data_IF_399429997925
#
_entry.id   IF_399429997925
#
_cell.length_a   1.000
_cell.length_b   1.000
_cell.length_c   1.000
_cell.angle_alpha   90.00
_cell.angle_beta   90.00
_cell.angle_gamma   90.00
#
_symmetry.space_group_name_H-M   'P 1'
#
loop_
_entity.id
_entity.type
_entity.pdbx_description
1 polymer ?
#
# COMPACT_ATOMS: atom_id res chain seq x y z
N UNK A 1 -20.66 25.16 -49.88
CA UNK A 1 -20.39 25.96 -48.35
C UNK A 1 -20.17 24.70 -47.49
N UNK A 2 -19.31 24.55 -46.90
CA UNK A 2 -19.04 23.06 -45.55
C UNK A 2 -20.02 23.48 -44.70
N UNK A 3 -20.83 22.81 -44.43
CA UNK A 3 -21.26 22.36 -42.70
C UNK A 3 -20.70 20.99 -42.29
N UNK A 4 -19.84 21.40 -41.45
CA UNK A 4 -18.83 21.00 -41.00
C UNK A 4 -19.17 19.33 -40.25
N UNK A 5 -18.45 18.69 -40.41
CA UNK A 5 -18.53 16.94 -39.18
C UNK A 5 -18.19 18.18 -37.96
N UNK A 6 -19.58 18.41 -36.97
CA UNK A 6 -19.18 17.44 -35.88
C UNK A 6 -19.84 16.88 -34.88
N UNK A 7 -19.76 15.45 -35.29
CA UNK A 7 -20.20 14.47 -34.78
C UNK A 7 -19.81 14.70 -33.30
N UNK A 8 -19.98 15.84 -32.24
CA UNK A 8 -19.55 15.49 -31.04
C UNK A 8 -19.07 13.54 -30.67
N UNK A 9 -18.07 13.10 -30.78
CA UNK A 9 -17.97 12.15 -29.83
C UNK A 9 -18.10 12.66 -27.84
N UNK A 10 -19.30 12.88 -27.65
CA UNK A 10 -20.10 12.27 -27.01
C UNK A 10 -19.28 10.49 -26.41
N UNK A 11 -17.57 10.60 -26.11
CA UNK A 11 -18.14 8.86 -25.18
C UNK A 11 -18.41 9.27 -24.05
N UNK A 12 -19.05 7.87 -23.57
CA UNK A 12 -19.62 8.23 -22.60
C UNK A 12 -18.82 8.53 -21.65
N UNK A 13 -19.16 9.43 -20.76
CA UNK A 13 -18.43 9.28 -19.49
C UNK A 13 -18.56 7.94 -18.87
N UNK A 14 -17.56 7.02 -18.77
CA UNK A 14 -17.65 5.71 -18.05
C UNK A 14 -17.87 6.36 -16.31
N UNK A 15 -18.55 5.21 -16.50
CA UNK A 15 -18.69 5.47 -14.88
C UNK A 15 -17.93 4.57 -13.94
N UNK A 16 -16.22 5.22 -14.25
CA UNK A 16 -15.20 5.02 -13.96
C UNK A 16 -14.85 5.31 -12.61
N UNK A 17 -14.05 4.49 -11.68
CA UNK A 17 -13.18 5.13 -10.44
C UNK A 17 -11.91 5.92 -10.71
N UNK A 18 -12.26 7.27 -10.17
CA UNK A 18 -11.20 7.77 -10.86
C UNK A 18 -9.36 7.23 -10.09
N UNK A 19 -9.28 6.29 -9.76
CA UNK A 19 -8.19 5.96 -9.45
C UNK A 19 -7.72 5.03 -10.25
N UNK A 20 -8.62 4.18 -11.00
CA UNK A 20 -8.84 3.13 -12.34
C UNK A 20 -8.68 3.86 -13.21
N UNK A 21 -9.10 5.03 -13.44
CA UNK A 21 -9.00 5.97 -14.98
C UNK A 21 -7.52 6.38 -14.61
N UNK A 22 -6.63 6.61 -13.72
CA UNK A 22 -5.43 7.30 -13.97
C UNK A 22 -4.21 6.16 -13.88
N UNK A 23 -4.67 4.57 -13.19
CA UNK A 23 -3.84 3.80 -13.86
C UNK A 23 -4.01 3.31 -15.10
N UNK A 24 -5.09 3.50 -15.93
CA UNK A 24 -5.54 3.30 -17.12
C UNK A 24 -4.38 3.66 -18.02
N UNK A 25 -4.39 4.99 -17.56
CA UNK A 25 -3.56 6.42 -18.78
C UNK A 25 -1.89 6.00 -18.64
N UNK A 26 -1.82 5.49 -17.16
CA UNK A 26 -0.07 5.40 -17.08
C UNK A 26 0.33 4.44 -18.00
N UNK A 27 1.74 3.96 -18.39
CA UNK A 27 2.39 3.30 -18.93
C UNK A 27 3.69 2.41 -18.10
N UNK A 28 3.86 3.02 -17.01
CA UNK A 28 4.96 2.56 -16.46
C UNK A 28 4.61 2.80 -15.19
N UNK A 29 4.48 1.83 -14.49
CA UNK A 29 3.58 1.96 -12.78
C UNK A 29 4.94 1.58 -11.72
N UNK A 30 5.24 2.37 -10.89
CA UNK A 30 6.08 1.66 -9.75
C UNK A 30 4.71 1.38 -8.43
N UNK A 31 4.60 0.23 -8.47
CA UNK A 31 3.28 -0.52 -7.42
C UNK A 31 4.30 -0.89 -6.35
N UNK A 32 4.25 -0.07 -4.79
CA UNK A 32 4.84 0.19 -3.73
C UNK A 32 4.49 -0.23 -2.37
N UNK A 33 5.14 -0.92 -1.40
CA UNK A 33 4.22 -1.50 -0.16
C UNK A 33 4.65 -0.45 0.58
N UNK A 34 3.58 0.35 1.52
CA UNK A 34 3.89 1.50 2.29
C UNK A 34 3.71 1.21 3.84
N UNK A 35 3.77 0.40 4.33
CA UNK A 35 3.23 0.06 5.93
C UNK A 35 4.40 -0.80 5.80
N UNK A 36 5.45 -1.50 5.03
CA UNK A 36 6.04 -2.96 5.02
C UNK A 36 5.73 -4.20 4.70
N UNK A 37 6.92 -5.10 5.34
CA UNK A 37 6.35 -6.76 5.19
C UNK A 37 5.67 -6.85 3.71
N UNK A 38 4.23 -7.20 3.71
CA UNK A 38 3.74 -8.01 3.10
C UNK A 38 2.31 -7.22 2.53
N UNK A 39 3.03 -5.77 2.54
CA UNK A 39 1.79 -4.99 1.78
C UNK A 39 1.96 -5.03 0.38
N UNK A 40 3.42 -4.95 -0.05
CA UNK A 40 3.41 -5.28 -1.51
C UNK A 40 2.59 -6.86 -2.55
N UNK A 41 2.20 -7.18 -1.68
CA UNK A 41 0.95 -8.34 -2.26
C UNK A 41 -0.29 -7.98 -2.46
N UNK A 42 -0.66 -7.09 -1.49
CA UNK A 42 -1.70 -6.69 -2.22
C UNK A 42 -2.06 -5.53 -3.31
N UNK A 43 -0.46 -5.23 -3.85
CA UNK A 43 -0.18 -4.58 -5.16
C UNK A 43 -0.34 -5.27 -6.21
N UNK A 44 -0.47 -6.87 -5.81
CA UNK A 44 -0.47 -7.87 -7.16
C UNK A 44 -1.78 -8.13 -7.80
N UNK A 45 -3.11 -7.56 -7.07
CA UNK A 45 -4.58 -7.57 -7.89
C UNK A 45 -4.12 -6.27 -9.09
N UNK A 46 -3.63 -5.29 -8.35
CA UNK A 46 -3.42 -4.08 -9.14
C UNK A 46 -2.05 -4.22 -10.68
N UNK A 47 -1.47 -4.99 -10.32
CA UNK A 47 -0.56 -5.41 -11.33
C UNK A 47 -0.66 -6.05 -12.20
N UNK A 48 -1.96 -7.25 -12.35
CA UNK A 48 -2.45 -8.61 -12.81
C UNK A 48 -3.63 -7.24 -14.18
N UNK A 49 -4.19 -6.40 -13.68
CA UNK A 49 -4.70 -5.76 -14.15
C UNK A 49 -4.17 -4.73 -15.07
N UNK A 50 -3.30 -4.01 -15.05
CA UNK A 50 -1.99 -3.40 -15.03
C UNK A 50 -1.31 -4.05 -16.67
N UNK A 51 -0.77 -5.65 -15.88
CA UNK A 51 -0.30 -6.34 -17.24
C UNK A 51 -1.02 -6.96 -18.70
N UNK A 52 -2.73 -7.46 -18.12
CA UNK A 52 -4.22 -7.31 -18.83
C UNK A 52 -3.91 -6.31 -19.81
N UNK A 53 -3.64 -4.93 -19.28
CA UNK A 53 -3.42 -3.84 -20.55
C UNK A 53 -2.08 -3.79 -21.12
N UNK A 54 -1.48 -4.26 -21.28
CA UNK A 54 -0.04 -3.89 -21.84
C UNK A 54 1.05 -3.21 -20.95
N UNK A 55 0.56 -2.75 -19.68
CA UNK A 55 1.60 -1.91 -18.67
C UNK A 55 3.05 -2.82 -18.25
N UNK A 56 4.20 -0.96 -17.87
CA UNK A 56 4.85 -2.16 -17.39
C UNK A 56 4.50 -1.59 -15.55
N UNK A 57 4.88 -3.08 -14.95
CA UNK A 57 5.20 -2.48 -13.83
C UNK A 57 6.42 -2.64 -13.28
N UNK A 58 7.09 -2.11 -12.24
CA UNK A 58 8.02 -2.03 -10.92
C UNK A 58 6.99 -2.37 -9.70
N UNK A 59 7.68 -2.97 -9.25
CA UNK A 59 7.48 -2.87 -7.58
C UNK A 59 8.49 -2.68 -6.18
N UNK A 60 8.01 -2.12 -5.37
CA UNK A 60 9.11 -1.35 -4.33
C UNK A 60 8.58 -2.28 -3.38
N UNK A 61 9.32 -1.97 -2.11
CA UNK A 61 8.69 -2.22 -0.48
C UNK A 61 8.95 -2.09 0.44
N UNK A 62 8.85 -1.17 1.44
CA UNK A 62 9.11 -0.62 2.36
C UNK A 62 9.55 -2.12 3.25
N UNK A 63 10.95 -2.28 3.51
CA UNK A 63 11.25 -3.66 4.28
C UNK A 63 11.70 -4.34 5.12
N UNK A 64 10.98 -5.17 5.92
CA UNK A 64 11.14 -5.78 7.45
C UNK A 64 12.42 -6.56 7.39
N UNK A 65 12.64 -6.82 6.63
CA UNK A 65 14.30 -7.75 6.25
C UNK A 65 15.71 -7.15 6.43
N UNK A 66 16.96 -7.74 6.99
CA UNK A 66 17.95 -7.16 6.88
C UNK A 66 18.50 -6.96 5.50
N UNK A 67 18.13 -6.33 4.97
CA UNK A 67 18.80 -6.40 3.53
C UNK A 67 20.18 -6.41 3.02
N UNK A 68 21.09 -5.77 4.16
CA UNK A 68 22.37 -6.49 4.25
C UNK A 68 22.72 -7.67 4.20
N UNK A 69 22.02 -8.57 4.49
CA UNK A 69 22.51 -10.40 4.15
C UNK A 69 21.55 -10.56 2.87
N UNK A 70 21.10 -10.10 2.15
CA UNK A 70 19.97 -10.03 1.11
C UNK A 70 21.23 -10.97 -0.49
N UNK A 71 21.83 -10.46 -0.29
CA UNK A 71 22.81 -10.66 -1.66
C UNK A 71 22.22 -9.80 -2.77
N UNK A 72 21.11 -8.63 -2.96
CA UNK A 72 20.50 -8.27 -3.74
C UNK A 72 21.91 -7.56 -4.52
N UNK A 73 21.44 -6.69 -5.48
CA UNK A 73 22.32 -5.64 -6.04
C UNK A 73 21.75 -4.22 -5.26
N UNK A 74 22.77 -3.90 -4.55
CA UNK A 74 22.91 -2.27 -3.79
C UNK A 74 22.68 -1.11 -5.16
N UNK A 75 21.63 -0.55 -5.02
CA UNK A 75 21.21 0.56 -6.11
C UNK A 75 21.59 1.62 -5.22
N UNK A 76 21.59 1.98 -4.08
CA UNK A 76 21.75 3.07 -3.35
C UNK A 76 21.99 2.94 -1.72
N UNK A 77 22.39 3.80 -0.80
CA UNK A 77 22.33 3.01 0.15
C UNK A 77 21.21 2.72 1.11
N UNK A 78 20.04 2.81 0.40
CA UNK A 78 19.42 2.60 1.48
C UNK A 78 17.96 1.87 0.50
N UNK A 79 18.67 1.17 -0.77
CA UNK A 79 17.74 0.35 -1.48
C UNK A 79 18.33 -0.47 -2.03
N UNK A 80 18.12 -1.74 -2.31
CA UNK A 80 18.32 -3.26 -3.36
C UNK A 80 17.17 -3.68 -4.07
N UNK A 81 17.97 -3.70 -5.48
CA UNK A 81 17.08 -5.12 -6.27
C UNK A 81 16.98 -5.97 -5.35
N UNK A 82 16.13 -6.74 -5.58
CA UNK A 82 15.82 -8.38 -4.90
C UNK A 82 15.29 -9.06 -6.14
N UNK A 83 15.77 -10.27 -6.57
CA UNK A 83 15.72 -11.32 -7.49
C UNK A 83 15.66 -12.80 -6.65
N UNK A 84 15.54 -13.82 -7.37
CA UNK A 84 15.33 -15.33 -7.57
C UNK A 84 16.64 -15.42 -6.71
N UNK A 85 17.85 -15.02 -7.42
CA UNK A 85 18.87 -15.15 -6.62
C UNK A 85 19.22 -14.18 -5.47
N UNK A 86 18.86 -13.85 -5.00
CA UNK A 86 18.63 -12.99 -3.23
C UNK A 86 18.61 -14.29 -2.41
N UNK A 87 19.64 -14.30 -1.28
CA UNK A 87 19.52 -14.77 -0.23
C UNK A 87 18.09 -15.48 0.45
N UNK A 88 17.80 -16.68 0.93
CA UNK A 88 16.51 -16.70 1.89
C UNK A 88 16.95 -16.54 3.09
N UNK A 89 16.29 -15.15 3.45
CA UNK A 89 16.39 -14.63 5.07
C UNK A 89 15.07 -14.99 5.74
N UNK A 90 15.00 -14.63 6.84
CA UNK A 90 13.99 -14.43 7.62
C UNK A 90 13.04 -13.30 6.89
N UNK A 91 11.28 -13.57 6.87
CA UNK A 91 10.58 -12.52 6.64
C UNK A 91 10.97 -11.54 5.46
N UNK A 92 10.99 -12.27 4.44
CA UNK A 92 11.48 -11.58 2.81
C UNK A 92 10.30 -11.98 2.20
N UNK A 93 9.35 -11.01 1.82
CA UNK A 93 8.41 -11.09 1.28
C UNK A 93 8.82 -10.59 -0.73
N UNK A 94 9.70 -9.48 -0.43
CA UNK A 94 10.38 -9.36 -1.95
C UNK A 94 10.67 -10.65 -2.74
N UNK A 95 11.40 -11.12 -1.95
CA UNK A 95 12.16 -12.43 -2.77
C UNK A 95 10.81 -13.80 -2.99
N UNK A 96 9.77 -13.55 -2.17
CA UNK A 96 8.65 -14.75 -2.14
C UNK A 96 7.91 -14.25 -3.33
N UNK A 97 7.93 -13.12 -3.72
CA UNK A 97 7.40 -12.46 -4.72
C UNK A 97 8.24 -12.53 -6.18
N UNK A 98 9.46 -12.54 -6.37
CA UNK A 98 10.06 -12.65 -7.11
C UNK A 98 10.43 -14.14 -7.64
N UNK A 99 9.87 -15.07 -6.58
CA UNK A 99 9.98 -16.05 -7.20
C UNK A 99 8.85 -16.54 -7.90
N UNK A 100 7.82 -16.20 -6.71
CA UNK A 100 6.35 -16.70 -7.35
C UNK A 100 5.64 -15.85 -8.76
N UNK A 101 6.42 -14.75 -8.98
CA UNK A 101 6.35 -14.18 -10.25
C UNK A 101 6.75 -14.96 -11.61
N UNK A 102 7.97 -15.77 -10.92
CA UNK A 102 9.00 -16.26 -12.38
C UNK A 102 8.28 -17.58 -11.91
N UNK A 103 7.58 -18.67 -11.37
CA UNK A 103 6.87 -19.29 -11.69
C UNK A 103 5.88 -19.40 -12.87
N UNK A 104 5.54 -17.73 -12.89
CA UNK A 104 4.07 -17.55 -13.59
C UNK A 104 4.82 -17.14 -14.80
N UNK A 105 5.98 -16.82 -15.20
CA UNK A 105 6.77 -16.48 -16.10
C UNK A 105 6.95 -15.23 -16.31
N UNK A 106 7.18 -14.18 -15.05
CA UNK A 106 7.25 -12.93 -15.22
C UNK A 106 8.43 -12.75 -14.77
N UNK A 107 9.39 -11.75 -15.04
CA UNK A 107 10.49 -11.25 -14.70
C UNK A 107 10.28 -10.00 -14.46
N UNK A 108 10.10 -9.38 -13.26
CA UNK A 108 9.39 -8.09 -13.18
C UNK A 108 10.83 -7.22 -12.44
N UNK A 109 11.23 -6.02 -12.19
CA UNK A 109 12.08 -5.25 -11.41
C UNK A 109 11.64 -5.38 -9.74
N UNK A 110 12.04 -5.66 -8.66
CA UNK A 110 11.48 -5.38 -7.35
C UNK A 110 12.63 -4.88 -6.88
N UNK A 111 12.08 -4.17 -5.76
CA UNK A 111 13.31 -2.82 -4.68
C UNK A 111 12.27 -2.90 -3.62
N UNK A 112 13.43 -3.02 -2.76
CA UNK A 112 13.70 -3.68 -1.28
C UNK A 112 14.08 -2.03 -0.54
N UNK A 113 13.44 -1.18 0.12
CA UNK A 113 13.86 -0.46 0.98
C UNK A 113 14.02 -0.52 2.03
N UNK A 114 15.34 -0.44 2.52
CA UNK A 114 15.87 -0.49 3.85
C UNK A 114 15.33 0.83 4.61
N UNK A 115 15.54 0.49 5.92
CA UNK A 115 14.53 1.68 7.35
C UNK A 115 15.37 2.68 7.40
N UNK A 116 14.70 3.66 7.01
CA UNK A 116 15.38 5.23 6.72
C UNK A 116 14.22 5.74 6.95
N UNK A 117 14.66 7.33 7.35
CA UNK A 117 13.86 8.40 7.24
C UNK A 117 13.24 8.64 6.03
N UNK A 118 12.38 9.82 5.72
CA UNK A 118 11.86 10.18 4.44
C UNK A 118 12.67 10.85 3.89
N UNK A 119 13.79 11.44 3.88
CA UNK A 119 14.64 12.15 3.16
C UNK A 119 15.48 11.05 1.84
N UNK A 120 15.80 10.16 2.99
CA UNK A 120 16.50 8.86 1.79
C UNK A 120 16.02 7.70 1.02
N UNK A 121 14.57 7.94 1.51
CA UNK A 121 13.39 7.08 0.68
C UNK A 121 12.95 7.89 -0.28
N UNK A 122 12.57 9.09 -0.15
CA UNK A 122 12.19 10.07 -1.52
C UNK A 122 13.55 10.09 -2.30
N UNK A 123 14.63 9.87 -2.07
CA UNK A 123 15.78 9.80 -3.17
C UNK A 123 15.87 8.40 -3.49
N UNK A 124 15.92 7.38 -3.01
CA UNK A 124 15.15 5.93 -3.79
C UNK A 124 13.78 5.88 -4.46
N UNK A 125 13.25 6.66 -4.10
CA UNK A 125 11.61 6.43 -5.06
C UNK A 125 12.26 7.62 -5.93
N UNK A 126 13.05 8.36 -6.25
CA UNK A 126 13.53 9.40 -7.59
C UNK A 126 14.35 8.55 -8.25
N UNK A 127 15.62 8.09 -7.78
CA UNK A 127 16.01 6.75 -8.53
C UNK A 127 14.99 5.95 -9.43
N UNK A 128 14.55 5.27 -8.76
CA UNK A 128 13.45 4.17 -9.22
C UNK A 128 12.69 4.93 -10.15
N UNK A 129 11.90 5.97 -10.17
CA UNK A 129 11.20 7.14 -11.04
C UNK A 129 12.16 7.08 -12.15
N UNK A 130 13.58 7.29 -11.84
CA UNK A 130 14.25 8.01 -13.06
C UNK A 130 15.07 6.66 -14.06
N UNK A 131 15.29 5.62 -13.27
CA UNK A 131 15.75 4.26 -13.92
C UNK A 131 14.86 3.64 -14.87
N UNK A 132 13.18 3.60 -14.11
CA UNK A 132 12.12 2.82 -14.86
C UNK A 132 11.19 3.83 -16.13
N UNK A 133 11.50 4.88 -15.79
CA UNK A 133 10.69 6.33 -16.67
C UNK A 133 9.06 5.87 -15.85
N UNK A 134 8.94 5.89 -14.58
CA UNK A 134 7.74 5.48 -14.08
C UNK A 134 6.83 7.29 -14.05
N UNK A 135 5.51 6.98 -14.44
CA UNK A 135 4.85 8.15 -15.12
C UNK A 135 3.77 7.94 -13.98
N UNK A 136 3.37 6.76 -13.15
CA UNK A 136 2.33 6.74 -12.03
C UNK A 136 3.29 5.42 -10.72
N UNK A 137 2.86 6.23 -9.27
CA UNK A 137 3.75 5.53 -8.67
C UNK A 137 2.27 5.69 -8.10
N UNK A 138 1.90 4.50 -7.54
CA UNK A 138 0.93 3.83 -6.85
C UNK A 138 1.58 3.29 -5.48
N UNK A 139 1.11 3.47 -4.20
CA UNK A 139 1.58 3.21 -2.43
C UNK A 139 0.24 2.06 -2.24
N UNK A 140 0.96 0.67 -1.77
CA UNK A 140 0.10 -0.14 -1.26
C UNK A 140 -0.49 -0.37 0.17
N UNK A 141 -1.16 0.03 0.90
CA UNK A 141 -1.24 -0.48 2.50
C UNK A 141 -2.13 -1.66 2.31
N UNK A 142 -1.75 -2.36 3.24
CA UNK A 142 -2.45 -4.07 3.61
C UNK A 142 -3.34 -3.68 4.94
N UNK A 143 -3.66 -2.61 5.36
CA UNK A 143 -4.11 -1.87 6.53
C UNK A 143 -5.01 -0.53 6.22
N UNK A 144 -5.27 -0.03 7.11
CA UNK A 144 -6.40 1.30 7.08
C UNK A 144 -5.52 2.45 7.87
N UNK A 145 -4.40 2.07 8.60
CA UNK A 145 -3.41 2.69 9.81
C UNK A 145 -2.41 3.95 8.53
N UNK A 146 -2.48 4.03 7.53
CA UNK A 146 -2.07 5.15 5.84
C UNK A 146 -3.09 6.14 6.39
N UNK A 147 -4.18 6.15 6.35
CA UNK A 147 -5.32 7.22 6.60
C UNK A 147 -5.30 7.91 7.99
N UNK A 148 -4.40 8.07 8.64
CA UNK A 148 -4.34 8.57 10.00
C UNK A 148 -3.82 10.35 9.59
N UNK A 149 -4.30 11.19 10.30
CA UNK A 149 -4.02 12.93 10.62
C UNK A 149 -3.29 13.35 11.64
N UNK A 150 -3.73 12.42 12.73
CA UNK A 150 -2.22 12.78 14.05
C UNK A 150 -2.96 13.16 15.30
N UNK A 151 -4.63 13.20 15.03
CA UNK A 151 -5.32 13.66 15.98
C UNK A 151 -6.19 11.98 16.52
N UNK A 152 -6.26 11.21 15.79
CA UNK A 152 -7.12 10.32 16.04
C UNK A 152 -7.20 9.23 17.34
N UNK A 153 -8.12 8.78 17.77
CA UNK A 153 -7.96 8.13 19.24
C UNK A 153 -6.75 7.49 19.34
N UNK A 154 -6.23 6.44 18.63
CA UNK A 154 -5.22 5.90 18.34
C UNK A 154 -4.25 5.98 16.96
N UNK A 155 -3.03 5.53 16.70
CA UNK A 155 -2.76 5.81 15.83
C UNK A 155 -2.36 4.61 15.20
N UNK A 156 -2.59 3.52 15.71
CA UNK A 156 -1.31 2.16 14.67
C UNK A 156 -0.34 1.83 14.38
N UNK A 157 0.14 1.39 13.34
CA UNK A 157 1.68 1.28 12.71
C UNK A 157 1.96 2.02 12.14
N UNK A 158 1.94 3.59 12.28
CA UNK A 158 1.76 4.57 11.28
C UNK A 158 3.32 5.04 10.51
N UNK A 159 3.79 4.88 11.24
CA UNK A 159 5.63 5.23 11.28
C UNK A 159 5.87 4.84 9.32
N UNK A 160 5.99 3.73 9.45
CA UNK A 160 6.40 3.10 8.20
C UNK A 160 5.62 3.68 6.63
N UNK A 161 4.16 3.43 7.16
CA UNK A 161 3.41 4.26 6.08
C UNK A 161 3.62 5.78 6.03
N UNK A 162 3.50 6.31 6.38
CA UNK A 162 3.49 7.67 6.62
C UNK A 162 5.00 8.50 6.24
N UNK A 163 5.67 7.50 6.39
CA UNK A 163 7.05 7.97 5.88
C UNK A 163 7.57 7.80 4.30
N UNK A 164 6.60 6.59 4.33
CA UNK A 164 6.47 5.89 2.61
C UNK A 164 5.95 6.97 1.74
N UNK A 165 4.77 7.22 2.63
CA UNK A 165 3.82 8.13 1.62
C UNK A 165 4.17 9.63 1.78
N UNK A 166 4.93 9.95 2.71
CA UNK A 166 5.43 11.26 2.67
C UNK A 166 6.46 11.54 1.17
N UNK A 167 7.50 10.56 1.75
CA UNK A 167 8.49 10.14 0.91
C UNK A 167 8.40 10.08 -0.47
N UNK A 168 6.99 9.24 -0.90
CA UNK A 168 6.34 9.11 -2.52
C UNK A 168 6.05 10.57 -3.15
N UNK A 169 5.25 11.10 -2.02
CA UNK A 169 4.70 12.38 -2.32
C UNK A 169 5.64 13.38 -2.14
N UNK A 170 6.86 13.37 -2.06
CA UNK A 170 8.03 14.34 -2.31
C UNK A 170 8.25 13.98 -3.70
N UNK A 171 9.17 12.56 -3.49
CA UNK A 171 9.61 12.31 -5.43
C UNK A 171 8.56 12.44 -6.27
N UNK A 172 7.48 12.68 -6.40
CA UNK A 172 6.44 12.68 -7.31
C UNK A 172 5.98 14.11 -7.43
N UNK A 173 6.26 14.89 -6.88
CA UNK A 173 5.60 16.33 -6.66
C UNK A 173 3.84 15.80 -6.56
N UNK A 174 3.80 15.24 -5.39
CA UNK A 174 2.08 15.18 -5.39
C UNK A 174 1.31 14.15 -6.20
N UNK A 175 2.25 13.51 -7.44
CA UNK A 175 1.25 12.71 -8.02
C UNK A 175 0.71 11.42 -7.54
N UNK A 176 2.00 10.86 -6.73
CA UNK A 176 1.63 9.67 -6.18
C UNK A 176 0.22 9.21 -5.56
N UNK A 177 -0.07 8.03 -5.82
CA UNK A 177 -1.56 7.42 -5.61
C UNK A 177 -1.22 6.37 -4.25
N UNK A 178 -2.58 6.51 -3.36
CA UNK A 178 -2.58 5.05 -2.06
C UNK A 178 -3.67 4.99 -2.56
N UNK A 179 -3.54 3.01 -2.28
CA UNK A 179 -4.58 2.41 -1.77
C UNK A 179 -4.35 1.25 -0.86
N UNK A 180 -5.27 1.80 0.11
CA UNK A 180 -5.77 0.81 1.53
C UNK A 180 -6.39 0.01 1.19
N UNK A 181 -6.26 -1.18 1.84
CA UNK A 181 -7.27 -2.41 1.88
C UNK A 181 -7.18 -3.50 2.92
N UNK A 182 -8.03 -4.27 3.56
CA UNK A 182 -7.90 -4.65 4.84
C UNK A 182 -8.77 -3.82 5.60
N UNK A 183 -9.98 -2.95 5.56
CA UNK A 183 -10.87 -2.31 6.43
C UNK A 183 -11.24 -2.85 7.79
N UNK A 184 -10.29 -2.93 8.90
CA UNK A 184 -10.81 -3.32 10.39
C UNK A 184 -9.59 -4.42 10.58
N UNK A 185 -8.09 -4.52 9.87
CA UNK A 185 -7.27 -5.36 10.78
C UNK A 185 -6.76 -4.11 11.64
N UNK A 186 -6.24 -2.74 11.51
CA UNK A 186 -5.57 -2.60 11.92
C UNK A 186 -6.26 -1.96 13.50
N UNK A 187 -7.72 -2.45 14.01
CA UNK A 187 -8.26 -2.12 15.62
C UNK A 187 -7.30 -2.42 16.39
N UNK A 188 -6.43 -3.88 16.15
CA UNK A 188 -6.04 -4.25 17.33
C UNK A 188 -4.97 -3.65 17.32
N UNK A 189 -4.70 -2.89 16.39
CA UNK A 189 -3.08 -1.85 16.62
C UNK A 189 -3.80 0.03 17.15
N UNK A 190 -4.97 -0.28 17.95
CA UNK A 190 -5.56 1.08 18.15
C UNK A 190 -6.33 1.75 17.18
N UNK A 191 -6.78 1.49 16.09
CA UNK A 191 -7.13 2.36 15.07
C UNK A 191 -8.40 2.21 14.72
N UNK A 192 -9.36 3.51 14.97
CA UNK A 192 -10.72 3.52 15.10
C UNK A 192 -11.58 3.72 13.68
N UNK A 193 -12.02 2.48 13.63
CA UNK A 193 -12.84 1.84 12.36
C UNK A 193 -13.79 3.45 11.99
N UNK A 194 -14.18 4.47 13.10
CA UNK A 194 -15.26 5.50 12.69
C UNK A 194 -14.03 6.79 12.33
N UNK A 195 -12.91 6.74 13.03
CA UNK A 195 -11.81 7.58 12.94
C UNK A 195 -11.26 7.62 11.40
N UNK A 196 -11.04 6.41 11.11
CA UNK A 196 -11.00 6.11 9.52
C UNK A 196 -12.06 6.63 8.36
N UNK A 197 -13.52 6.28 8.64
CA UNK A 197 -14.46 6.73 7.85
C UNK A 197 -14.71 8.29 7.84
N UNK A 198 -14.54 8.49 8.80
CA UNK A 198 -14.28 9.97 9.04
C UNK A 198 -13.32 11.27 8.62
N UNK A 199 -12.46 9.87 8.43
CA UNK A 199 -10.84 10.65 7.83
C UNK A 199 -11.36 10.37 6.03
N UNK A 200 -11.64 9.45 5.61
CA UNK A 200 -12.33 9.32 4.12
C UNK A 200 -13.36 10.35 4.07
N UNK A 201 -14.56 10.72 4.58
CA UNK A 201 -15.25 11.98 4.99
C UNK A 201 -14.65 13.10 4.61
N UNK A 202 -13.54 13.39 5.36
CA UNK A 202 -13.18 14.88 4.77
C UNK A 202 -11.90 14.82 3.90
N UNK A 203 -11.53 13.45 3.30
CA UNK A 203 -10.69 13.47 1.95
C UNK A 203 -11.91 13.50 0.72
N UNK A 204 -12.85 12.88 0.83
CA UNK A 204 -13.68 12.78 -0.39
C UNK A 204 -14.31 14.54 -0.53
N UNK A 205 -14.37 15.38 0.99
CA UNK A 205 -14.59 16.63 1.15
C UNK A 205 -13.87 17.72 0.46
N UNK A 206 -12.57 16.79 0.91
CA UNK A 206 -11.08 17.61 -0.16
C UNK A 206 -10.89 17.65 -1.55
N UNK A 207 -11.82 16.23 -2.15
CA UNK A 207 -11.31 15.68 -3.42
C UNK A 207 -9.98 14.76 -3.54
N UNK A 208 -9.88 14.42 -2.42
CA UNK A 208 -9.04 13.34 -2.09
C UNK A 208 -8.70 11.92 -2.24
N UNK A 209 -10.45 11.42 -2.39
CA UNK A 209 -10.75 10.08 -2.11
C UNK A 209 -10.98 10.04 -3.89
N UNK A 210 -10.85 8.91 -4.29
CA UNK A 210 -10.69 8.46 -5.68
C UNK A 210 -11.67 7.18 -5.77
N UNK A 211 -11.72 7.17 -4.51
CA UNK A 211 -13.05 6.33 -4.73
C UNK A 211 -12.92 4.50 -4.43
N UNK A 212 -13.05 3.96 -4.58
CA UNK A 212 -13.63 2.35 -3.75
C UNK A 212 -14.12 1.26 -4.45
N UNK A 213 -12.98 0.09 -4.84
CA UNK A 213 -13.67 -1.11 -5.10
C UNK A 213 -13.17 -2.25 -4.88
N UNK A 214 -13.94 -3.54 -4.92
CA UNK A 214 -13.49 -4.86 -4.51
C UNK A 214 -13.25 -5.59 -5.05
N UNK A 215 -11.96 -6.29 -4.56
CA UNK A 215 -11.19 -7.53 -4.92
C UNK A 215 -12.20 -8.92 -4.73
N UNK A 216 -12.15 -9.53 -5.41
CA UNK A 216 -13.17 -10.16 -5.67
C UNK A 216 -12.59 -11.81 -5.94
N UNK A 217 -12.67 -12.93 -5.37
CA UNK A 217 -12.45 -14.27 -5.75
C UNK A 217 -12.72 -14.62 -6.92
N UNK A 218 -13.46 -14.45 -7.52
CA UNK A 218 -13.87 -14.24 -9.03
C UNK A 218 -13.22 -13.95 -10.53
N UNK A 219 -12.04 -13.69 -10.10
CA UNK A 219 -11.13 -12.31 -10.72
C UNK A 219 -9.92 -13.18 -11.06
N UNK A 220 -8.81 -12.80 -12.12
CA UNK A 220 -7.60 -13.22 -12.54
C UNK A 220 -6.64 -12.43 -10.86
N UNK A 221 -7.33 -11.01 -10.46
CA UNK A 221 -6.32 -10.52 -10.09
C UNK A 221 -6.99 -10.93 -8.55
N UNK A 222 -8.14 -11.54 -8.28
CA UNK A 222 -8.18 -12.03 -6.71
C UNK A 222 -7.69 -13.26 -6.85
N UNK A 223 -7.37 -13.90 -7.56
CA UNK A 223 -7.06 -15.34 -8.04
C UNK A 223 -5.73 -15.33 -7.72
N UNK A 224 -4.74 -14.14 -7.79
CA UNK A 224 -3.52 -14.28 -7.99
C UNK A 224 -3.05 -13.40 -7.12
N UNK A 225 -3.77 -13.35 -6.13
CA UNK A 225 -3.44 -12.26 -4.59
C UNK A 225 -3.61 -13.89 -3.48
N UNK A 226 -4.43 -14.57 -3.71
CA UNK A 226 -4.80 -15.32 -3.12
C UNK A 226 -3.69 -16.77 -3.04
N UNK A 227 -3.39 -17.20 -4.53
CA UNK A 227 -2.26 -18.18 -5.01
C UNK A 227 -0.89 -17.65 -4.22
N UNK A 228 -0.87 -15.92 -4.58
CA UNK A 228 0.61 -15.75 -3.64
C UNK A 228 0.64 -15.03 -1.90
N UNK A 229 -0.55 -15.22 -1.62
CA UNK A 229 -0.91 -15.82 -0.18
C UNK A 229 -0.53 -17.10 0.36
N UNK A 230 -0.67 -18.15 -0.04
CA UNK A 230 -0.48 -19.49 0.21
C UNK A 230 0.66 -19.83 -0.29
N UNK A 231 1.31 -19.12 -1.30
CA UNK A 231 2.86 -19.51 -1.74
C UNK A 231 3.69 -18.86 -0.46
N UNK A 232 3.67 -17.81 -0.03
CA UNK A 232 4.35 -16.84 1.08
C UNK A 232 4.34 -17.73 2.06
N UNK A 233 3.16 -18.43 2.51
CA UNK A 233 2.24 -19.25 4.00
C UNK A 233 3.95 -20.75 3.99
N UNK A 234 3.68 -21.14 2.92
CA UNK A 234 4.63 -22.27 2.78
C UNK A 234 6.47 -21.64 2.64
N UNK A 235 6.48 -20.99 2.53
CA UNK A 235 8.04 -20.26 2.99
C UNK A 235 8.17 -19.67 3.75
N UNK A 236 6.89 -19.14 5.01
CA UNK A 236 7.06 -18.65 6.33
C UNK A 236 6.01 -19.39 6.67
N UNK A 237 6.10 -20.58 7.14
CA UNK A 237 4.99 -21.44 7.96
C UNK A 237 5.23 -20.79 9.70
N UNK A 238 6.42 -20.63 10.35
CA UNK A 238 6.28 -19.99 11.25
C UNK A 238 5.58 -18.50 11.70
N UNK A 239 5.78 -17.81 10.51
CA UNK A 239 5.55 -16.28 10.93
C UNK A 239 4.73 -16.06 9.55
N UNK A 240 3.24 -16.13 9.46
CA UNK A 240 2.40 -15.61 7.77
C UNK A 240 1.79 -14.94 8.21
N UNK A 241 1.66 -13.91 7.55
CA UNK A 241 1.50 -12.16 7.44
C UNK A 241 -0.20 -12.77 7.65
N UNK A 242 -0.59 -11.82 9.11
CA UNK A 242 -1.61 -11.90 10.04
C UNK A 242 -2.64 -10.63 8.72
N UNK A 243 -1.83 -9.94 8.03
CA UNK A 243 -2.70 -9.01 7.23
C UNK A 243 -3.67 -9.57 6.18
N UNK A 244 -1.95 -10.71 5.32
CA UNK A 244 -2.75 -10.87 4.06
C UNK A 244 -3.48 -11.93 3.88
N UNK A 245 -3.47 -12.90 5.40
CA UNK A 245 -4.09 -13.56 5.57
C UNK A 245 -5.55 -13.42 5.90
N UNK A 246 -5.56 -12.00 6.77
CA UNK A 246 -6.73 -11.61 6.88
C UNK A 246 -8.17 -11.15 5.56
N UNK A 247 -6.89 -10.46 4.85
CA UNK A 247 -7.81 -9.85 3.12
C UNK A 247 -7.98 -11.14 2.50
N UNK A 248 -7.57 -11.96 2.45
CA UNK A 248 -7.53 -13.77 1.57
C UNK A 248 -9.03 -14.43 2.54
N UNK A 249 -9.02 -14.52 3.66
CA UNK A 249 -9.89 -14.78 4.48
C UNK A 249 -10.94 -14.19 3.87
N UNK A 250 -11.54 -13.12 4.12
CA UNK A 250 -11.98 -11.64 3.53
C UNK A 250 -13.26 -12.19 1.96
N UNK A 251 -11.47 -12.23 0.89
CA UNK A 251 -11.68 -12.94 -0.25
C UNK A 251 -12.62 -14.02 -0.49
N UNK A 252 -12.22 -14.57 0.46
CA UNK A 252 -12.50 -16.45 0.48
C UNK A 252 -14.06 -16.56 1.22
N UNK A 253 -14.80 -14.97 1.72
CA UNK A 253 -15.91 -14.99 2.45
C UNK A 253 -16.08 -15.60 3.13
N UNK A 254 -15.11 -15.90 4.10
CA UNK A 254 -15.20 -16.19 5.96
C UNK A 254 -15.50 -14.37 6.69
N UNK A 255 -16.09 -14.99 7.71
CA UNK A 255 -16.67 -13.86 8.59
C UNK A 255 -15.86 -13.87 9.79
N UNK A 256 -16.07 -12.98 10.55
CA UNK A 256 -16.27 -13.42 12.51
C UNK A 256 -14.50 -13.20 12.73
N UNK A 257 -14.38 -13.90 13.53
CA UNK A 257 -13.48 -14.72 14.29
C UNK A 257 -13.02 -15.80 13.79
N UNK A 258 -12.58 -15.68 12.42
CA UNK A 258 -11.63 -16.49 11.43
C UNK A 258 -10.29 -16.58 11.69
N UNK A 259 -9.61 -17.47 11.82
CA UNK A 259 -8.37 -18.01 12.25
C UNK A 259 -7.38 -18.62 10.60
N UNK A 260 -7.16 -18.19 9.60
CA UNK A 260 -6.76 -18.89 8.96
C UNK A 260 -5.09 -19.22 9.08
N UNK A 261 -4.04 -18.76 10.29
CA UNK A 261 -3.26 -19.04 10.55
C UNK A 261 -3.19 -19.56 12.01
N UNK A 262 -2.19 -20.18 12.79
CA UNK A 262 -1.73 -20.10 13.93
C UNK A 262 -1.46 -19.05 14.52
N UNK A 263 -0.92 -17.78 13.88
CA UNK A 263 -0.34 -16.68 14.49
C UNK A 263 -1.34 -16.03 15.42
N UNK A 264 -2.70 -15.98 14.61
CA UNK A 264 -3.47 -15.26 15.56
C UNK A 264 -4.66 -16.13 16.57
N UNK A 265 -4.25 -17.31 16.78
CA UNK A 265 -4.56 -18.27 17.66
C UNK A 265 -4.12 -17.46 19.33
N UNK A 266 -5.70 -17.38 19.93
CA UNK A 266 -5.69 -17.09 21.67
C UNK A 266 -6.25 -14.72 20.87
N UNK A 267 -6.17 -14.58 20.13
CA UNK A 267 -7.01 -13.59 19.96
C UNK A 267 -8.31 -13.26 19.35
N UNK A 268 -8.93 -12.70 19.54
CA UNK A 268 -10.14 -11.80 18.43
C UNK A 268 -9.85 -11.67 17.20
N UNK A 269 -10.26 -12.12 16.38
CA UNK A 269 -10.34 -11.20 14.61
C UNK A 269 -11.89 -11.11 14.53
N UNK A 270 -11.82 -10.22 13.90
CA UNK A 270 -13.28 -9.69 13.15
C UNK A 270 -13.23 -9.44 11.69
N UNK A 271 -13.02 -10.82 10.60
CA UNK A 271 -13.06 -10.74 9.52
C UNK A 271 -14.24 -10.40 8.83
N UNK A 272 -14.34 -9.60 7.64
CA UNK A 272 -15.43 -8.83 7.10
C UNK A 272 -15.39 -8.41 5.84
N UNK A 273 -16.52 -8.66 5.09
CA UNK A 273 -16.53 -7.60 3.81
C UNK A 273 -15.76 -7.15 2.94
N UNK A 274 -15.65 -6.16 4.03
CA UNK A 274 -14.89 -4.69 4.22
C UNK A 274 -13.34 -4.70 3.71
N UNK A 275 -13.14 -6.04 4.13
CA UNK A 275 -11.63 -5.88 4.04
C UNK A 275 -10.88 -6.72 2.99
N UNK A 276 -11.88 -6.80 1.82
CA UNK A 276 -12.05 -6.77 0.78
C UNK A 276 -11.74 -5.80 -0.56
N UNK A 277 -12.71 -4.29 0.29
CA UNK A 277 -12.21 -3.32 -0.71
C UNK A 277 -11.16 -2.36 -0.52
N UNK A 278 -10.46 -2.40 -1.47
CA UNK A 278 -9.75 -1.06 -2.31
C UNK A 278 -10.18 0.21 -1.55
N UNK A 279 -9.86 1.44 -1.03
CA UNK A 279 -10.14 2.73 -0.69
C UNK A 279 -8.93 3.66 -1.54
N UNK A 280 -9.31 4.39 -1.96
CA UNK A 280 -7.52 4.91 -3.18
C UNK A 280 -7.90 6.32 -2.80
N UNK A 281 -6.79 6.75 -2.48
CA UNK A 281 -6.51 8.46 -2.58
C UNK A 281 -5.36 9.08 -3.13
N UNK A 282 -5.65 10.19 -3.44
CA UNK A 282 -4.20 11.12 -4.20
C UNK A 282 -3.85 11.57 -2.66
N UNK A 283 -2.39 11.21 -3.03
CA UNK A 283 -1.67 11.39 -1.16
C UNK A 283 -1.18 12.83 -1.68
N UNK A 284 -1.10 13.65 -2.23
CA UNK A 284 -1.40 15.36 -2.01
C UNK A 284 -2.35 15.56 -1.23
N UNK A 285 -3.41 15.58 -1.06
CA UNK A 285 -4.82 15.75 0.14
C UNK A 285 -4.44 15.18 1.18
N UNK A 286 -4.06 13.32 1.76
CA UNK A 286 -3.96 13.36 2.49
C UNK A 286 -2.00 13.77 3.00
N UNK A 287 -1.09 13.86 2.85
CA UNK A 287 -0.16 15.09 3.28
C UNK A 287 -0.26 16.18 3.91
N UNK A 288 -1.57 17.05 3.25
CA UNK A 288 -2.00 17.95 3.80
C UNK A 288 -2.72 17.80 4.69
N UNK A 289 -3.28 16.93 5.37
CA UNK A 289 -4.29 16.55 5.82
C UNK A 289 -3.47 16.11 7.67
N UNK A 290 -2.24 15.43 7.33
CA UNK A 290 -1.19 14.83 8.20
C UNK A 290 -0.73 15.92 9.02
N UNK A 291 -0.78 16.14 9.83
CA UNK A 291 -0.58 17.26 10.83
C UNK A 291 1.18 17.33 11.42
N UNK A 292 1.76 15.78 11.19
CA UNK A 292 3.06 15.59 11.54
C UNK A 292 3.88 15.47 10.28
N UNK A 293 3.02 15.78 8.98
CA UNK A 293 3.95 15.42 7.74
C UNK A 293 5.64 16.50 7.93
N UNK A 294 5.15 17.68 8.21
CA UNK A 294 6.45 18.40 8.18
C UNK A 294 7.46 18.40 8.71
N UNK A 295 7.09 17.86 9.89
CA UNK A 295 8.41 17.21 10.75
C UNK A 295 8.63 15.87 10.06
N UNK A 296 8.34 14.73 9.63
CA UNK A 296 8.71 13.78 8.86
C UNK A 296 9.53 14.39 7.74
N UNK A 297 9.09 15.06 6.75
CA UNK A 297 10.02 15.59 5.92
C UNK A 297 11.13 15.71 6.09
N UNK A 298 11.79 16.08 7.23
CA UNK A 298 13.30 16.32 7.61
C UNK A 298 14.30 15.44 7.94
N UNK A 299 13.17 13.64 8.08
CA UNK A 299 14.02 12.77 8.83
C UNK A 299 14.67 12.09 7.89
N UNK A 300 15.82 11.80 8.34
CA UNK A 300 17.17 10.76 7.59
C UNK A 300 16.98 9.14 8.15
N UNK A 301 16.49 8.89 9.90
CA UNK A 301 16.55 8.08 10.26
C UNK A 301 14.94 7.40 10.81
N UNK A 302 14.90 6.48 10.86
CA UNK A 302 13.05 5.98 11.11
C UNK A 302 12.96 6.38 12.79
N UNK A 303 13.93 6.16 13.65
CA UNK A 303 13.60 6.88 15.05
C UNK A 303 13.40 8.37 15.10
N UNK A 304 14.13 9.11 14.06
CA UNK A 304 13.48 10.83 13.58
C UNK A 304 12.45 10.78 13.34
N UNK A 305 12.06 10.26 12.27
CA UNK A 305 10.41 9.78 11.92
C UNK A 305 9.40 9.66 13.07
N UNK A 306 9.61 8.60 14.53
CA UNK A 306 9.20 8.55 15.56
C UNK A 306 9.08 9.38 16.08
N UNK A 307 9.80 10.18 16.19
CA UNK A 307 9.99 11.09 17.61
C UNK A 307 9.16 12.48 16.85
N UNK A 308 9.49 12.70 15.59
CA UNK A 308 8.29 13.78 14.59
C UNK A 308 6.57 13.45 14.96
N UNK A 309 6.29 12.41 14.88
CA UNK A 309 4.90 12.11 15.64
C UNK A 309 5.02 11.83 16.79
N UNK A 310 5.72 11.64 17.46
CA UNK A 310 5.65 11.88 18.97
C UNK A 310 5.47 13.15 19.58
N UNK A 311 6.32 13.80 19.13
CA UNK A 311 6.17 15.06 19.67
C UNK A 311 4.87 15.81 18.53
N UNK A 312 4.66 15.79 17.48
CA UNK A 312 3.39 16.39 17.57
C UNK A 312 2.30 15.80 18.25
N UNK A 313 2.29 14.33 18.73
CA UNK A 313 0.95 13.87 19.50
C UNK A 313 1.02 14.28 20.69
N UNK A 314 2.02 14.96 21.24
CA UNK A 314 2.10 15.57 22.66
C UNK A 314 1.72 16.91 22.72
N UNK A 315 1.10 17.23 21.36
CA UNK A 315 0.86 19.05 21.95
C UNK A 315 -0.40 18.93 21.68
N UNK A 316 -1.63 17.67 20.92
CA UNK A 316 -2.34 18.11 20.86
C UNK A 316 -3.29 17.10 21.86
N UNK A 317 -4.59 17.54 21.99
CA UNK A 317 -5.22 16.47 22.36
C UNK A 317 -6.32 15.54 21.10
N UNK A 318 -6.30 14.13 21.48
CA UNK A 318 -6.45 13.36 20.78
C UNK A 318 -8.14 12.68 20.64
N UNK A 319 -8.84 13.11 19.22
CA UNK A 319 -10.58 12.68 19.34
C UNK A 319 -10.82 11.56 19.92
N UNK A 320 -12.30 11.56 20.87
CA UNK A 320 -12.64 10.54 21.46
C UNK A 320 -12.89 9.79 20.51
N UNK A 321 -12.53 8.28 21.19
CA UNK A 321 -13.23 6.99 20.42
C UNK A 321 -14.24 6.97 20.50
N UNK A 322 -14.78 6.98 19.09
CA UNK A 322 -16.18 6.52 19.08
C UNK A 322 -16.94 4.78 18.16
N UNK A 323 -17.77 4.37 18.75
CA UNK A 323 -18.07 3.11 18.24
C UNK A 323 -18.46 3.59 16.33
N UNK A 324 -18.71 2.89 15.45
CA UNK A 324 -19.91 2.66 14.29
C UNK A 324 -21.21 2.47 14.95
N UNK A 325 -22.19 3.53 14.68
CA UNK A 325 -23.71 3.13 14.62
C UNK A 325 -23.89 1.92 13.29
N UNK A 326 -24.12 1.05 14.43
CA UNK A 326 -24.60 -0.48 13.81
C UNK A 326 -26.19 -0.39 14.27
#
# INVERSE_FOLDING_TARGET
MRWGRRARTLLAASHMIPFLERMEQASNVLIAGCGGGFDVFAGVPLAERLWSRGKQVVFGNFSFTNLWLCGGERINPTTWRVDRSSAEIPYFPEKWLAEWLATRGRAVPIYAFAKSGVRPLAASYRSIIEQHRIDLVVLIDGGTDSIIFGDEPGLGTIIEDAASIVAAHDATAGRALLAAIGFGIDHFHGVSHHAFLENVAQLTADGGFLGAFSLSSGTAEGAAFLDLVDYANQRQPAHPSIVCNSIASAVRGEFGNYHATNRTSGSDLFINPLMSQYWTFATSHLVRRMAYADGLMQTDRMEEARRAVEQYRQTIEPRPLRPIPL
#
